data_IF_387822383102
#
_entry.id   IF_387822383102
#
_cell.length_a   1.000
_cell.length_b   1.000
_cell.length_c   1.000
_cell.angle_alpha   90.00
_cell.angle_beta   90.00
_cell.angle_gamma   90.00
#
_symmetry.space_group_name_H-M   'P 1'
#
loop_
_entity.id
_entity.type
_entity.pdbx_description
1 polymer ?
#
# COMPACT_ATOMS: atom_id res chain seq x y z
N UNK A 1 30.45 -94.21 -8.83
CA UNK A 1 29.72 -93.27 -8.80
C UNK A 1 28.92 -92.65 -7.59
N UNK A 2 29.03 -91.66 -7.06
CA UNK A 2 28.29 -91.51 -5.61
C UNK A 2 28.72 -89.78 -5.83
N UNK A 3 27.55 -89.19 -5.32
CA UNK A 3 27.31 -87.54 -5.74
C UNK A 3 27.49 -86.79 -4.36
N UNK A 4 28.59 -86.21 -4.75
CA UNK A 4 29.18 -84.89 -3.67
C UNK A 4 29.16 -83.76 -4.09
N UNK A 5 27.97 -83.05 -4.32
CA UNK A 5 28.16 -81.51 -4.76
C UNK A 5 27.31 -80.80 -4.89
N UNK A 6 25.92 -80.94 -3.84
CA UNK A 6 25.19 -80.42 -3.56
C UNK A 6 24.44 -79.48 -2.32
N UNK A 7 25.24 -79.82 -1.13
CA UNK A 7 24.99 -79.64 0.21
C UNK A 7 26.37 -78.43 0.76
N UNK A 8 27.35 -78.50 -0.08
CA UNK A 8 28.50 -77.66 0.35
C UNK A 8 28.48 -76.71 -0.46
N UNK A 9 27.49 -76.29 -2.09
CA UNK A 9 27.03 -74.86 -2.32
C UNK A 9 26.21 -74.15 -1.93
N UNK A 10 25.35 -75.25 -1.23
CA UNK A 10 23.72 -74.59 -0.17
C UNK A 10 23.71 -74.03 0.43
N UNK A 11 25.03 -74.12 1.51
CA UNK A 11 25.49 -74.17 2.95
C UNK A 11 26.33 -72.48 2.51
N UNK A 12 27.38 -72.36 1.43
CA UNK A 12 28.08 -71.14 1.13
C UNK A 12 27.32 -70.13 0.73
N UNK A 13 26.49 -70.27 0.05
CA UNK A 13 25.32 -69.44 -1.09
C UNK A 13 24.42 -68.84 0.42
N UNK A 14 23.78 -69.78 1.49
CA UNK A 14 23.28 -69.32 2.62
C UNK A 14 23.95 -68.55 3.68
N UNK A 15 25.26 -68.50 4.03
CA UNK A 15 25.97 -67.60 4.67
C UNK A 15 26.50 -66.43 4.39
N UNK A 16 26.66 -66.55 2.29
CA UNK A 16 26.69 -65.10 2.21
C UNK A 16 25.83 -64.21 1.60
N UNK A 17 24.06 -64.99 1.71
CA UNK A 17 23.26 -64.36 1.57
C UNK A 17 22.95 -63.73 3.07
N UNK A 18 23.19 -64.53 4.15
CA UNK A 18 23.22 -63.72 5.46
C UNK A 18 23.76 -62.44 6.06
N UNK A 19 25.23 -63.16 5.40
CA UNK A 19 26.29 -61.89 5.55
C UNK A 19 26.18 -60.58 4.93
N UNK A 20 25.71 -60.65 3.34
CA UNK A 20 24.94 -59.21 2.17
C UNK A 20 23.80 -58.19 2.79
N UNK A 21 23.18 -59.82 3.68
CA UNK A 21 21.60 -59.27 4.22
C UNK A 21 22.24 -58.00 5.27
N UNK A 22 22.90 -58.67 6.22
CA UNK A 22 23.28 -57.82 7.41
C UNK A 22 24.17 -56.10 7.38
N UNK A 23 25.02 -56.39 5.61
CA UNK A 23 26.10 -55.61 5.03
C UNK A 23 25.01 -54.44 4.53
N UNK A 24 24.02 -55.13 3.59
CA UNK A 24 22.91 -53.92 3.55
C UNK A 24 21.82 -53.56 4.40
N UNK A 25 21.92 -53.85 5.18
CA UNK A 25 20.91 -53.37 6.70
C UNK A 25 21.66 -52.57 7.26
N UNK A 26 23.10 -52.64 7.27
CA UNK A 26 23.83 -51.32 8.35
C UNK A 26 23.41 -50.47 7.45
N UNK A 27 24.12 -50.64 6.53
CA UNK A 27 24.06 -49.66 4.96
C UNK A 27 22.83 -48.46 5.04
N UNK A 28 21.63 -49.26 5.30
CA UNK A 28 20.26 -48.72 5.11
C UNK A 28 19.87 -48.12 6.32
N UNK A 29 20.30 -48.14 7.58
CA UNK A 29 19.92 -47.81 9.08
C UNK A 29 20.95 -46.61 8.67
N UNK A 30 22.29 -46.29 8.24
CA UNK A 30 23.26 -45.17 8.43
C UNK A 30 22.86 -44.32 7.15
N UNK A 31 22.17 -44.56 6.22
CA UNK A 31 21.71 -43.81 5.11
C UNK A 31 20.40 -43.13 5.68
N UNK A 32 19.22 -43.87 6.12
CA UNK A 32 18.13 -43.28 6.84
C UNK A 32 18.14 -42.02 7.96
N UNK A 33 19.42 -42.79 8.66
CA UNK A 33 19.87 -41.98 9.88
C UNK A 33 20.38 -40.51 9.15
N UNK A 34 21.37 -40.43 8.45
CA UNK A 34 22.39 -39.28 7.52
C UNK A 34 20.76 -38.54 7.20
N UNK A 35 19.77 -38.99 6.40
CA UNK A 35 18.00 -38.23 5.80
C UNK A 35 17.87 -37.34 6.85
N UNK A 36 17.38 -38.44 7.97
CA UNK A 36 16.63 -37.98 9.10
C UNK A 36 17.55 -36.89 9.95
N UNK A 37 18.92 -36.76 9.65
CA UNK A 37 19.55 -35.23 10.26
C UNK A 37 19.42 -34.53 9.61
N UNK A 38 19.55 -34.59 8.14
CA UNK A 38 19.92 -33.44 7.05
C UNK A 38 17.96 -33.09 7.65
N UNK A 39 16.99 -33.80 7.37
CA UNK A 39 15.57 -33.04 7.27
C UNK A 39 15.61 -32.22 8.43
N UNK A 40 16.05 -32.76 9.54
CA UNK A 40 15.76 -32.45 11.27
C UNK A 40 16.36 -30.87 10.93
N UNK A 41 17.99 -30.83 10.44
CA UNK A 41 18.86 -30.14 10.34
C UNK A 41 17.96 -28.51 9.36
N UNK A 42 17.49 -29.09 8.27
CA UNK A 42 16.82 -28.64 7.09
C UNK A 42 15.24 -27.77 8.00
N UNK A 43 15.11 -28.85 8.88
CA UNK A 43 12.99 -28.49 9.53
C UNK A 43 13.86 -27.42 10.44
N UNK A 44 15.02 -27.75 11.09
CA UNK A 44 15.12 -26.34 12.04
C UNK A 44 15.58 -25.40 11.29
N UNK A 45 16.63 -25.38 10.82
CA UNK A 45 17.02 -23.84 9.43
C UNK A 45 15.17 -23.27 9.05
N UNK A 46 14.77 -23.99 9.05
CA UNK A 46 13.01 -23.70 8.59
C UNK A 46 12.59 -22.81 9.13
N UNK A 47 12.25 -23.34 10.83
CA UNK A 47 11.80 -22.94 11.77
C UNK A 47 12.32 -21.42 12.66
N UNK A 48 13.85 -21.78 12.15
CA UNK A 48 14.30 -20.81 12.67
C UNK A 48 14.28 -19.75 11.78
N UNK A 49 14.19 -19.46 10.61
CA UNK A 49 14.32 -18.58 9.83
C UNK A 49 12.14 -17.50 9.35
N UNK A 50 11.76 -18.40 10.27
CA UNK A 50 10.17 -18.06 10.39
C UNK A 50 9.96 -16.75 11.04
N UNK A 51 10.44 -16.23 12.28
CA UNK A 51 10.12 -15.63 12.83
C UNK A 51 10.50 -14.11 12.62
N UNK A 52 11.59 -14.01 11.53
CA UNK A 52 11.88 -12.57 10.98
C UNK A 52 10.88 -12.20 10.21
N UNK A 53 10.30 -12.55 9.11
CA UNK A 53 9.55 -12.66 8.03
C UNK A 53 7.91 -12.51 8.55
N UNK A 54 7.33 -13.03 9.67
CA UNK A 54 6.39 -12.97 10.56
C UNK A 54 6.13 -11.84 11.04
N UNK A 55 6.96 -10.90 12.00
CA UNK A 55 6.79 -9.66 12.67
C UNK A 55 6.69 -8.48 11.39
N UNK A 56 7.49 -8.59 10.58
CA UNK A 56 7.52 -7.61 9.20
C UNK A 56 6.37 -7.46 9.14
N UNK A 57 5.39 -8.88 8.21
CA UNK A 57 3.75 -9.04 7.65
C UNK A 57 2.52 -8.42 8.90
N UNK A 58 2.85 -8.68 10.57
CA UNK A 58 2.47 -8.17 11.33
C UNK A 58 2.20 -6.60 10.92
N UNK A 59 3.43 -6.15 11.34
CA UNK A 59 3.37 -4.56 10.84
C UNK A 59 3.01 -3.91 9.68
N UNK A 60 3.27 -4.63 9.17
CA UNK A 60 2.40 -4.01 7.58
C UNK A 60 1.04 -4.22 7.95
N UNK A 61 0.30 -5.38 8.34
CA UNK A 61 -0.83 -5.32 8.67
C UNK A 61 -1.46 -3.97 9.17
N UNK A 62 -0.73 -3.91 10.49
CA UNK A 62 -1.32 -3.29 11.69
C UNK A 62 -0.94 -2.09 10.90
N UNK A 63 -0.10 -1.65 10.16
CA UNK A 63 -0.38 0.07 9.19
C UNK A 63 -1.37 -0.50 8.30
N UNK A 64 -1.81 -0.97 7.34
CA UNK A 64 -2.77 -0.92 7.00
C UNK A 64 -4.41 -0.81 7.39
N UNK A 65 -4.06 -1.54 8.37
CA UNK A 65 -5.61 -1.69 9.45
C UNK A 65 -5.65 -0.47 10.00
N UNK A 66 -4.49 0.57 10.31
CA UNK A 66 -4.67 1.94 10.87
C UNK A 66 -5.12 3.28 9.61
N UNK A 67 -4.46 2.53 8.67
CA UNK A 67 -5.24 3.70 7.61
C UNK A 67 -6.43 3.67 7.41
N UNK A 68 -6.89 2.17 7.01
CA UNK A 68 -8.15 1.49 6.94
C UNK A 68 -9.29 2.37 7.65
N UNK A 69 -9.02 2.12 8.86
CA UNK A 69 -9.29 2.66 10.24
C UNK A 69 -9.38 3.99 10.26
N UNK A 70 -8.50 5.28 10.00
CA UNK A 70 -8.62 6.17 9.76
C UNK A 70 -9.79 6.53 8.71
N UNK A 71 -9.20 6.18 7.70
CA UNK A 71 -10.33 6.53 6.61
C UNK A 71 -11.84 6.70 6.65
N UNK A 72 -12.00 5.41 6.95
CA UNK A 72 -13.32 5.00 7.62
C UNK A 72 -14.34 6.15 8.78
N UNK A 73 -13.12 6.32 9.98
CA UNK A 73 -13.25 7.55 10.31
C UNK A 73 -13.49 8.77 9.72
N UNK A 74 -12.87 8.92 8.64
CA UNK A 74 -12.94 10.47 8.20
C UNK A 74 -14.07 10.52 7.25
N UNK A 75 -14.48 9.38 6.42
CA UNK A 75 -15.83 9.57 5.57
C UNK A 75 -16.79 9.10 6.35
N UNK A 76 -17.03 8.60 7.64
CA UNK A 76 -17.88 8.21 8.59
C UNK A 76 -18.14 9.93 8.78
N UNK A 77 -17.22 10.83 9.69
CA UNK A 77 -17.59 12.13 9.78
C UNK A 77 -17.61 12.81 8.97
N UNK A 78 -17.36 12.86 7.75
CA UNK A 78 -18.02 13.98 6.53
C UNK A 78 -19.45 13.42 6.06
N UNK A 79 -19.68 12.32 6.82
CA UNK A 79 -21.31 12.11 5.90
C UNK A 79 -22.27 12.52 7.20
N UNK A 80 -21.63 12.67 8.49
CA UNK A 80 -22.29 13.18 9.50
C UNK A 80 -22.28 14.60 9.32
N UNK A 81 -21.23 15.24 9.21
CA UNK A 81 -21.42 16.84 8.55
C UNK A 81 -22.73 16.76 7.41
N UNK A 82 -22.85 16.73 5.78
CA UNK A 82 -23.63 16.51 5.30
C UNK A 82 -25.42 15.95 5.47
N UNK A 83 -25.35 14.94 6.74
CA UNK A 83 -26.69 14.63 7.56
C UNK A 83 -26.92 16.14 8.24
N UNK A 84 -26.25 16.29 9.01
CA UNK A 84 -26.28 17.64 9.68
C UNK A 84 -26.44 19.07 8.82
N UNK A 85 -26.07 19.30 7.40
CA UNK A 85 -26.42 20.12 6.90
C UNK A 85 -27.51 20.22 6.16
N UNK A 86 -27.97 18.78 5.55
CA UNK A 86 -29.20 18.66 4.90
C UNK A 86 -30.44 19.23 4.96
N UNK A 87 -30.80 19.73 6.01
CA UNK A 87 -32.30 20.26 6.43
C UNK A 87 -32.02 21.77 6.31
N UNK A 88 -30.70 22.46 6.43
CA UNK A 88 -31.01 23.54 6.30
C UNK A 88 -30.52 24.41 4.61
N UNK A 89 -30.11 23.56 4.10
CA UNK A 89 -30.27 23.43 2.71
C UNK A 89 -31.09 23.29 1.85
N UNK A 90 -31.69 24.86 1.38
CA UNK A 90 -33.34 24.47 0.61
C UNK A 90 -32.68 24.62 -0.99
N UNK A 91 -32.00 25.30 -1.40
CA UNK A 91 -31.68 26.04 -2.53
C UNK A 91 -30.14 25.41 -3.15
N UNK A 92 -29.81 24.08 -4.34
CA UNK A 92 -29.21 23.71 -4.82
C UNK A 92 -27.51 24.98 -5.04
N UNK A 93 -28.16 26.33 -5.37
CA UNK A 93 -27.25 27.25 -6.12
C UNK A 93 -26.80 28.01 -5.08
N UNK A 94 -26.60 27.88 -3.96
CA UNK A 94 -25.52 28.49 -2.52
C UNK A 94 -24.09 28.24 -2.81
N UNK A 95 -23.94 28.94 -3.46
CA UNK A 95 -21.93 29.19 -3.63
C UNK A 95 -21.06 28.58 -2.67
N UNK A 96 -21.77 29.30 -1.06
CA UNK A 96 -20.63 28.82 -0.18
C UNK A 96 -20.72 27.27 0.04
N UNK A 97 -21.80 27.12 0.03
CA UNK A 97 -22.04 25.53 0.69
C UNK A 97 -21.64 24.49 -0.60
N UNK A 98 -21.78 25.06 -2.15
CA UNK A 98 -20.73 24.11 -2.71
C UNK A 98 -19.68 23.96 -2.56
N UNK A 99 -19.01 25.06 -2.57
CA UNK A 99 -17.49 25.06 -2.15
C UNK A 99 -16.94 24.28 -0.72
N UNK A 100 -17.71 24.36 0.12
CA UNK A 100 -17.23 23.97 1.28
C UNK A 100 -17.32 22.17 0.88
N UNK A 101 -18.50 21.61 0.57
CA UNK A 101 -18.76 20.35 -0.44
C UNK A 101 -17.48 20.01 -1.46
N UNK A 102 -16.95 20.96 -2.09
CA UNK A 102 -16.18 20.63 -2.57
C UNK A 102 -14.73 20.14 -1.90
N UNK A 103 -14.14 21.09 -1.17
CA UNK A 103 -13.22 20.74 -0.28
C UNK A 103 -12.87 19.51 0.47
N UNK A 104 -14.19 19.29 0.91
CA UNK A 104 -14.63 17.94 1.56
C UNK A 104 -14.69 16.53 0.58
N UNK A 105 -15.19 16.56 -0.34
CA UNK A 105 -15.04 15.90 -1.79
C UNK A 105 -13.59 15.56 -1.95
N UNK A 106 -12.80 16.04 -2.05
CA UNK A 106 -11.44 16.38 -2.28
C UNK A 106 -10.39 15.48 -1.57
N UNK A 107 -10.90 16.22 0.10
CA UNK A 107 -10.11 15.25 1.10
C UNK A 107 -10.73 14.62 1.34
N UNK A 108 -11.92 13.71 1.01
CA UNK A 108 -11.90 11.68 1.01
C UNK A 108 -11.96 11.36 -0.36
N UNK A 109 -11.60 11.78 -1.39
CA UNK A 109 -11.10 11.49 -2.36
C UNK A 109 -9.03 11.15 -2.51
N UNK A 110 -8.76 11.77 -1.77
CA UNK A 110 -7.66 11.70 -1.15
C UNK A 110 -7.48 11.20 0.05
N UNK A 111 -8.22 10.38 0.71
CA UNK A 111 -8.02 9.59 1.81
C UNK A 111 -8.17 8.30 1.65
N UNK A 112 -9.22 7.87 0.56
CA UNK A 112 -9.39 6.72 -0.48
C UNK A 112 -7.74 6.52 -1.32
N UNK A 113 -7.56 7.31 -1.93
CA UNK A 113 -6.41 7.19 -2.75
C UNK A 113 -4.96 6.95 -1.57
N UNK A 114 -4.58 7.70 -0.44
CA UNK A 114 -3.89 6.82 0.35
C UNK A 114 -3.47 5.45 0.62
N UNK A 115 -5.10 4.67 0.85
CA UNK A 115 -4.83 3.65 1.42
C UNK A 115 -4.48 2.99 -0.13
N UNK A 116 -5.12 2.98 -0.64
CA UNK A 116 -4.59 2.58 -2.11
C UNK A 116 -3.09 2.21 -2.25
N UNK A 117 -2.63 4.25 -2.18
CA UNK A 117 -0.62 3.78 -2.09
C UNK A 117 -0.25 3.24 -1.10
N UNK A 118 -1.00 2.88 0.14
CA UNK A 118 -0.38 2.36 1.33
C UNK A 118 -0.40 0.68 0.77
N UNK A 119 -1.45 -0.18 0.37
CA UNK A 119 -1.19 -1.18 0.48
C UNK A 119 -0.27 -1.68 -0.68
N UNK A 120 0.02 -0.84 -1.97
CA UNK A 120 0.34 -0.79 -3.25
C UNK A 120 1.75 -0.56 -2.71
N UNK A 121 2.48 -0.04 -2.34
CA UNK A 121 3.39 0.73 -1.12
C UNK A 121 4.61 -0.62 -0.46
N UNK A 122 3.31 -1.10 0.02
CA UNK A 122 3.68 -2.30 1.21
C UNK A 122 3.64 -4.31 0.45
N UNK A 123 2.76 -3.69 -0.25
CA UNK A 123 2.60 -5.23 -1.49
C UNK A 123 4.07 -4.94 -1.70
N UNK A 124 4.54 -4.45 -3.07
CA UNK A 124 5.84 -4.24 -3.44
C UNK A 124 6.58 -4.32 -2.95
N UNK A 125 6.77 -3.34 -1.25
CA UNK A 125 7.92 -3.35 -0.81
C UNK A 125 8.82 -2.54 -1.11
N UNK A 126 8.18 -1.16 -1.60
CA UNK A 126 9.03 -0.22 -2.14
C UNK A 126 9.45 0.91 -1.56
N UNK A 127 10.76 1.32 -0.99
CA UNK A 127 10.74 2.34 0.52
C UNK A 127 10.58 3.66 -0.56
N UNK A 128 10.77 3.66 -1.88
CA UNK A 128 10.28 5.42 -2.50
C UNK A 128 9.06 5.74 -2.22
N UNK A 129 7.92 4.19 -2.26
CA UNK A 129 6.78 4.45 -2.52
C UNK A 129 5.70 5.11 -1.12
N UNK A 130 6.92 4.07 0.10
CA UNK A 130 6.55 3.92 1.22
C UNK A 130 7.10 5.62 1.34
N UNK A 131 7.71 6.33 1.00
CA UNK A 131 8.41 7.87 1.70
C UNK A 131 7.24 8.87 0.89
N UNK A 132 6.72 8.47 -0.19
CA UNK A 132 5.76 9.42 -1.27
C UNK A 132 4.30 9.20 -0.19
N UNK A 133 4.43 8.34 0.71
CA UNK A 133 2.77 7.76 1.68
C UNK A 133 2.69 9.05 2.57
N UNK A 134 4.05 8.92 2.97
CA UNK A 134 4.45 10.08 4.47
C UNK A 134 4.51 10.67 4.47
N UNK A 135 4.99 11.82 3.22
CA UNK A 135 5.18 13.25 2.58
C UNK A 135 3.15 13.43 2.37
N UNK A 136 2.58 12.15 1.37
CA UNK A 136 0.82 12.98 1.23
C UNK A 136 0.20 12.61 2.82
N UNK A 137 0.48 12.05 3.21
CA UNK A 137 -0.20 11.73 4.57
C UNK A 137 0.09 13.58 5.49
N UNK A 138 1.51 13.62 5.60
CA UNK A 138 1.68 15.10 5.90
C UNK A 138 1.29 16.32 5.47
N UNK A 139 1.04 16.31 3.89
CA UNK A 139 0.11 16.69 3.38
C UNK A 139 -1.33 16.93 3.79
N UNK A 140 -2.04 15.86 3.96
CA UNK A 140 -3.02 15.69 3.97
C UNK A 140 -3.62 16.02 5.49
N UNK A 141 -2.44 16.00 6.18
CA UNK A 141 -2.93 16.56 7.47
C UNK A 141 -2.86 17.97 7.52
N UNK A 142 -1.86 19.00 6.83
CA UNK A 142 -2.04 20.14 6.93
C UNK A 142 -2.97 20.77 5.94
N UNK A 143 -3.42 20.23 4.63
CA UNK A 143 -4.82 20.95 4.55
C UNK A 143 -6.18 20.50 5.30
N UNK A 144 -5.65 19.05 6.09
CA UNK A 144 -7.06 18.85 6.93
C UNK A 144 -7.12 19.98 8.03
N UNK A 145 -6.10 20.69 8.19
CA UNK A 145 -5.65 22.00 9.40
C UNK A 145 -6.68 23.01 9.08
N UNK A 146 -5.99 23.47 7.99
CA UNK A 146 -6.93 24.48 6.64
C UNK A 146 -8.43 24.08 6.51
N UNK A 147 -9.12 23.63 6.65
CA UNK A 147 -10.61 22.87 6.15
C UNK A 147 -11.36 23.89 6.64
N UNK A 148 -10.90 23.61 8.36
CA UNK A 148 -12.19 24.66 9.07
C UNK A 148 -12.33 26.01 9.14
N UNK A 149 -10.78 26.48 8.84
CA UNK A 149 -10.82 27.95 8.08
C UNK A 149 -11.82 28.13 7.03
N UNK A 150 -11.34 27.59 5.55
CA UNK A 150 -11.90 27.34 4.39
C UNK A 150 -13.58 27.81 4.52
N UNK A 151 -13.96 26.45 5.07
CA UNK A 151 -15.43 26.47 5.30
C UNK A 151 -16.11 27.68 6.43
N UNK A 152 -15.68 28.44 7.72
CA UNK A 152 -15.99 29.28 7.98
C UNK A 152 -15.80 30.24 7.36
N UNK A 153 -15.02 30.38 5.99
CA UNK A 153 -15.22 31.78 4.90
C UNK A 153 -16.40 31.40 4.02
N UNK A 154 -16.32 30.33 3.71
CA UNK A 154 -17.40 29.81 2.60
C UNK A 154 -18.97 30.03 3.22
N UNK A 155 -18.73 29.76 4.33
CA UNK A 155 -20.56 29.82 5.17
C UNK A 155 -20.20 31.73 5.32
N UNK A 156 -19.14 32.55 5.66
CA UNK A 156 -19.89 33.75 5.90
C UNK A 156 -20.31 34.93 4.87
N UNK A 157 -19.83 34.15 4.02
CA UNK A 157 -20.48 34.93 2.70
C UNK A 157 -21.86 34.34 2.47
N UNK A 158 -22.50 33.57 2.98
CA UNK A 158 -23.76 33.09 2.88
C UNK A 158 -25.04 34.55 3.69
N UNK A 159 -25.61 35.54 3.43
CA UNK A 159 -26.19 35.94 3.96
C UNK A 159 -27.46 35.42 4.84
N UNK A 160 -27.80 34.25 4.50
CA UNK A 160 -28.97 33.40 5.44
C UNK A 160 -28.08 32.71 6.19
N UNK A 161 -27.14 33.09 6.57
CA UNK A 161 -26.73 32.34 8.28
C UNK A 161 -27.42 32.29 9.70
N UNK A 162 -28.46 33.64 9.51
CA UNK A 162 -29.04 33.80 10.64
C UNK A 162 -30.48 33.08 11.25
N UNK A 163 -30.80 32.07 9.72
CA UNK A 163 -31.26 30.57 9.81
C UNK A 163 -30.42 29.41 10.38
N UNK A 164 -29.18 29.28 10.71
CA UNK A 164 -28.59 28.33 10.98
C UNK A 164 -27.53 28.62 12.84
N UNK A 165 -28.74 27.37 13.57
CA UNK A 165 -28.38 27.95 14.96
C UNK A 165 -27.19 27.80 15.44
N UNK A 166 -26.53 28.80 15.82
CA UNK A 166 -25.14 28.70 16.78
C UNK A 166 -24.61 27.81 17.23
N UNK A 167 -25.69 27.08 17.95
CA UNK A 167 -24.87 26.06 18.44
C UNK A 167 -24.57 24.51 17.78
N UNK A 168 -25.42 24.52 16.55
CA UNK A 168 -25.03 23.41 15.23
C UNK A 168 -23.52 23.63 14.91
N UNK A 169 -23.16 24.95 14.72
CA UNK A 169 -21.98 25.41 14.02
C UNK A 169 -20.84 25.12 14.90
N UNK A 170 -20.94 25.61 16.20
CA UNK A 170 -19.83 25.14 17.35
C UNK A 170 -19.99 23.63 17.53
N UNK A 171 -20.95 23.32 16.91
CA UNK A 171 -20.93 21.62 16.97
C UNK A 171 -19.95 20.88 15.83
N UNK A 172 -19.76 21.56 14.78
CA UNK A 172 -19.25 20.95 13.65
C UNK A 172 -17.98 21.63 13.31
N UNK A 173 -17.40 22.60 13.99
CA UNK A 173 -16.39 23.26 13.95
C UNK A 173 -15.69 22.47 14.70
N UNK A 174 -15.60 22.45 16.60
CA UNK A 174 -14.92 21.03 17.14
C UNK A 174 -14.49 19.73 16.75
N UNK A 175 -15.55 19.34 15.81
CA UNK A 175 -15.75 17.85 15.14
C UNK A 175 -14.81 18.36 14.24
N UNK A 176 -14.94 19.41 13.51
CA UNK A 176 -13.53 19.79 12.02
C UNK A 176 -12.29 19.84 12.68
N UNK A 177 -11.97 20.50 13.60
CA UNK A 177 -10.71 20.32 13.65
C UNK A 177 -10.21 19.24 14.69
N UNK A 178 -11.37 18.29 15.43
CA UNK A 178 -10.39 16.39 15.96
C UNK A 178 -9.61 15.72 14.58
N UNK A 179 -10.81 16.07 13.85
CA UNK A 179 -10.27 15.09 12.45
C UNK A 179 -8.98 15.03 12.05
N UNK A 180 -8.39 16.39 11.69
CA UNK A 180 -6.45 16.21 11.49
C UNK A 180 -5.64 16.45 12.55
N UNK A 181 -5.84 16.64 13.50
CA UNK A 181 -5.68 16.60 14.72
C UNK A 181 -5.38 14.53 14.90
N UNK A 182 -6.55 13.69 14.55
CA UNK A 182 -6.31 12.16 14.74
C UNK A 182 -5.32 11.96 13.07
N UNK A 183 -5.65 12.39 12.53
CA UNK A 183 -4.70 12.14 11.30
C UNK A 183 -3.47 12.57 11.78
N UNK A 184 -2.96 13.62 11.93
CA UNK A 184 -1.41 14.26 12.22
C UNK A 184 -1.11 12.79 13.11
N UNK A 185 -1.82 12.19 14.63
CA UNK A 185 -1.33 11.36 15.36
C UNK A 185 -0.58 9.84 14.36
N UNK A 186 -1.77 9.58 13.31
CA UNK A 186 -1.04 8.97 12.89
C UNK A 186 -0.35 8.74 11.62
N UNK A 187 0.27 10.03 11.17
CA UNK A 187 1.22 11.07 10.48
C UNK A 187 2.09 10.59 10.96
N UNK A 188 2.64 10.81 12.14
CA UNK A 188 3.63 10.87 13.42
C UNK A 188 3.88 9.40 13.44
N UNK A 189 3.37 8.30 13.79
CA UNK A 189 3.06 7.18 14.00
C UNK A 189 3.56 6.64 12.55
N UNK A 190 2.94 6.57 11.42
CA UNK A 190 3.20 6.64 10.09
C UNK A 190 4.87 6.75 9.80
N UNK A 191 5.64 7.70 9.66
CA UNK A 191 6.46 8.47 9.70
C UNK A 191 7.55 7.60 10.46
N UNK A 192 7.15 7.63 11.81
CA UNK A 192 8.37 6.38 12.51
C UNK A 192 8.55 4.91 11.96
N UNK A 193 7.09 4.71 11.54
CA UNK A 193 7.39 2.86 11.22
C UNK A 193 8.12 2.97 9.56
N UNK A 194 7.76 4.11 8.66
CA UNK A 194 8.13 4.39 7.28
C UNK A 194 9.91 4.10 7.34
N UNK A 195 10.20 5.28 8.50
CA UNK A 195 11.73 4.91 8.71
C UNK A 195 12.47 3.95 9.13
N UNK A 196 11.75 2.45 10.08
CA UNK A 196 12.51 1.57 10.53
C UNK A 196 12.23 0.54 8.75
N UNK A 197 10.92 0.88 8.38
CA UNK A 197 10.61 -0.05 6.95
C UNK A 197 11.76 0.08 6.01
N UNK A 198 11.96 1.78 5.51
CA UNK A 198 12.99 1.89 4.78
C UNK A 198 14.59 1.46 4.95
N UNK A 199 14.44 1.02 6.21
CA UNK A 199 16.25 0.46 6.31
C UNK A 199 16.16 -0.96 6.14
N UNK A 200 14.86 -1.75 6.73
CA UNK A 200 15.04 -2.96 6.32
C UNK A 200 14.76 -3.48 4.72
N UNK A 201 13.81 -2.72 3.50
CA UNK A 201 14.23 -2.60 2.58
C UNK A 201 15.48 -2.51 1.80
N UNK A 202 16.12 -1.64 2.48
CA UNK A 202 17.41 -0.93 1.84
C UNK A 202 17.81 -2.22 2.10
N UNK A 203 18.33 -3.59 2.84
CA UNK A 203 18.68 -4.49 3.72
C UNK A 203 18.30 -5.93 2.31
N UNK A 204 16.72 -6.12 2.06
CA UNK A 204 16.50 -6.71 0.98
C UNK A 204 16.45 -6.74 -0.34
N UNK A 205 16.73 -5.10 -0.69
CA UNK A 205 17.14 -4.94 -2.08
C UNK A 205 18.31 -5.29 -2.29
N UNK A 206 19.37 -4.88 -1.11
CA UNK A 206 20.92 -5.44 -0.80
C UNK A 206 21.02 -7.05 -1.39
N UNK A 207 20.23 -7.96 -0.98
CA UNK A 207 20.26 -9.47 -1.16
C UNK A 207 19.54 -9.81 -2.17
N UNK A 208 18.49 -9.72 -2.45
CA UNK A 208 18.19 -10.08 -4.36
C UNK A 208 18.69 -9.56 -5.25
N UNK A 209 19.32 -8.43 -5.45
CA UNK A 209 19.79 -8.21 -6.55
C UNK A 209 21.46 -8.05 -7.08
N UNK A 210 22.01 -8.81 -5.83
CA UNK A 210 24.08 -9.08 -5.90
C UNK A 210 24.09 -7.61 -5.72
N UNK A 211 25.83 -7.65 -6.60
CA UNK A 211 26.96 -6.54 -6.05
C UNK A 211 26.39 -5.81 -7.57
N UNK A 212 25.53 -6.38 -8.45
CA UNK A 212 24.94 -5.38 -9.38
C UNK A 212 24.36 -4.10 -9.51
N UNK A 213 25.27 -2.58 -9.30
CA UNK A 213 24.83 -1.70 -9.04
C UNK A 213 23.87 -0.53 -10.49
N UNK A 214 24.40 -1.35 -11.34
CA UNK A 214 23.19 -0.78 -12.22
C UNK A 214 22.29 -1.00 -12.46
N UNK A 215 21.95 -2.60 -12.30
CA UNK A 215 20.69 -2.65 -11.93
C UNK A 215 19.80 -2.45 -11.18
N UNK A 216 20.23 -2.43 -9.77
CA UNK A 216 19.65 -1.76 -8.71
C UNK A 216 19.46 -0.20 -8.80
N UNK A 217 19.94 0.78 -9.22
CA UNK A 217 19.87 2.11 -9.88
C UNK A 217 18.67 1.64 -11.15
N UNK A 218 18.39 1.47 -12.04
CA UNK A 218 17.29 1.10 -12.95
C UNK A 218 16.19 0.81 -12.16
N UNK A 219 16.18 -0.16 -11.76
CA UNK A 219 14.95 -0.71 -10.81
C UNK A 219 13.92 0.52 -9.80
N UNK A 220 15.10 1.41 -9.14
CA UNK A 220 14.63 2.04 -8.38
C UNK A 220 14.42 3.75 -9.00
N UNK A 221 14.69 3.83 -10.35
CA UNK A 221 13.80 5.10 -10.90
C UNK A 221 12.86 4.51 -11.36
N UNK A 222 12.85 3.20 -12.22
CA UNK A 222 11.33 2.53 -12.59
C UNK A 222 10.19 2.66 -11.29
N UNK A 223 11.02 2.38 -10.20
CA UNK A 223 9.70 2.76 -8.96
C UNK A 223 9.25 3.62 -8.47
N UNK A 224 10.46 4.95 -8.74
CA UNK A 224 10.14 6.33 -8.98
C UNK A 224 9.17 6.80 -9.25
N UNK A 225 9.65 6.48 -11.10
CA UNK A 225 9.03 6.62 -12.11
C UNK A 225 7.36 5.87 -11.92
N UNK A 226 6.71 5.24 -11.68
CA UNK A 226 5.37 4.61 -11.66
C UNK A 226 4.83 5.42 -10.72
N UNK A 227 5.48 5.49 -9.35
CA UNK A 227 4.95 6.43 -8.09
C UNK A 227 4.67 7.69 -8.46
N UNK A 228 5.56 8.47 -9.52
CA UNK A 228 5.22 9.61 -9.71
C UNK A 228 4.02 9.74 -11.04
N UNK A 229 4.07 8.75 -11.34
CA UNK A 229 2.74 8.67 -12.47
C UNK A 229 1.32 8.46 -11.72
N UNK A 230 1.80 7.84 -10.49
CA UNK A 230 0.21 7.20 -9.87
C UNK A 230 -0.16 8.66 -9.16
N UNK A 231 0.65 9.69 -8.51
CA UNK A 231 0.18 10.84 -8.03
C UNK A 231 -0.14 11.94 -8.79
N UNK A 232 0.84 11.94 -10.17
CA UNK A 232 -0.10 12.83 -11.20
C UNK A 232 -1.22 12.66 -11.66
N UNK A 233 -1.47 11.18 -11.95
CA UNK A 233 -3.04 11.15 -11.68
C UNK A 233 -4.33 11.41 -10.98
N UNK A 234 -3.98 11.31 -9.49
CA UNK A 234 -4.13 11.65 -8.14
C UNK A 234 -4.63 13.08 -8.68
N UNK A 235 -3.72 14.06 -9.10
CA UNK A 235 -3.94 15.57 -8.76
C UNK A 235 -3.97 16.01 -9.83
N UNK A 236 -4.06 14.76 -11.18
CA UNK A 236 -5.10 15.84 -12.47
C UNK A 236 -6.81 15.58 -12.22
N UNK A 237 -6.80 14.16 -11.39
CA UNK A 237 -8.28 13.70 -11.52
C UNK A 237 -8.78 14.91 -9.96
N UNK A 238 -7.80 15.20 -9.09
CA UNK A 238 -8.60 16.49 -7.87
C UNK A 238 -8.51 17.96 -8.75
N UNK A 239 -7.99 17.93 -9.93
CA UNK A 239 -7.82 19.17 -10.41
C UNK A 239 -9.37 19.39 -11.32
N UNK A 240 -9.42 17.71 -11.82
CA UNK A 240 -10.56 18.35 -12.86
C UNK A 240 -12.30 18.45 -11.53
N UNK A 241 -12.11 17.66 -10.92
CA UNK A 241 -13.07 17.79 -9.76
C UNK A 241 -13.24 19.50 -9.21
N UNK A 242 -12.49 20.06 -8.84
CA UNK A 242 -12.11 21.51 -8.55
C UNK A 242 -12.51 22.29 -10.15
N UNK A 243 -11.84 22.11 -10.82
CA UNK A 243 -12.71 23.36 -11.60
C UNK A 243 -14.10 23.10 -11.94
N UNK A 244 -14.39 21.19 -12.24
CA UNK A 244 -16.22 21.39 -12.27
C UNK A 244 -16.85 21.92 -11.14
N UNK A 245 -16.14 21.59 -9.52
CA UNK A 245 -17.08 22.67 -8.78
C UNK A 245 -17.23 24.47 -8.65
N UNK A 246 -15.78 24.64 -9.75
CA UNK A 246 -15.58 26.00 -9.47
C UNK A 246 -16.42 26.61 -10.86
N UNK A 247 -16.92 25.75 -11.87
CA UNK A 247 -17.39 26.38 -13.39
C UNK A 247 -19.03 26.24 -13.15
N UNK A 248 -19.29 27.29 -13.56
CA UNK A 248 -20.75 27.49 -13.91
C UNK A 248 -20.65 27.01 -15.14
N UNK A 249 -22.13 26.59 -15.23
CA UNK A 249 -22.84 25.15 -16.01
C UNK A 249 -22.66 25.82 -17.41
N UNK A 250 -22.08 26.52 -17.75
CA UNK A 250 -22.11 27.04 -19.20
C UNK A 250 -21.07 26.81 -20.84
N UNK A 251 -20.21 25.64 -19.98
CA UNK A 251 -19.16 25.07 -21.08
C UNK A 251 -18.84 23.99 -21.02
N UNK A 252 -19.37 22.78 -21.90
CA UNK A 252 -19.69 21.32 -21.67
C UNK A 252 -18.33 20.76 -22.91
N UNK A 253 -18.39 21.22 -23.57
CA UNK A 253 -16.79 21.34 -24.66
C UNK A 253 -15.34 21.48 -23.82
N UNK A 254 -14.98 22.72 -23.43
CA UNK A 254 -13.96 23.02 -21.79
C UNK A 254 -13.78 22.17 -20.77
N UNK A 255 -15.11 21.42 -20.47
CA UNK A 255 -15.13 20.05 -19.36
C UNK A 255 -14.69 18.93 -19.80
N UNK A 256 -14.86 18.87 -20.87
CA UNK A 256 -14.38 17.55 -21.89
C UNK A 256 -13.01 17.53 -22.45
N UNK A 257 -12.44 18.94 -22.40
CA UNK A 257 -10.53 19.20 -22.86
C UNK A 257 -10.48 19.10 -21.69
N UNK A 258 -10.29 19.52 -20.46
CA UNK A 258 -9.80 19.60 -19.37
C UNK A 258 -9.59 17.97 -18.81
N UNK A 259 -10.15 17.30 -19.44
CA UNK A 259 -10.21 15.62 -18.71
C UNK A 259 -9.38 14.89 -19.39
N UNK A 260 -9.39 14.96 -20.92
CA UNK A 260 -9.25 14.65 -22.08
C UNK A 260 -7.93 14.86 -21.90
N UNK A 261 -7.35 16.14 -22.00
CA UNK A 261 -5.54 16.36 -22.24
C UNK A 261 -4.61 15.87 -21.27
N UNK A 262 -5.37 15.98 -20.20
CA UNK A 262 -4.22 15.45 -18.87
C UNK A 262 -4.39 13.94 -19.16
N UNK A 263 -5.34 13.06 -19.64
CA UNK A 263 -5.34 11.18 -19.76
C UNK A 263 -4.86 11.28 -20.82
N UNK A 264 -4.96 11.64 -21.84
CA UNK A 264 -3.98 11.91 -23.03
C UNK A 264 -2.36 11.99 -22.60
N UNK A 265 -1.88 12.86 -21.86
CA UNK A 265 -0.63 12.97 -21.29
C UNK A 265 0.04 11.59 -20.54
N UNK A 266 -0.70 11.38 -19.69
CA UNK A 266 -0.89 10.11 -19.15
C UNK A 266 -0.53 9.18 -19.67
N UNK A 267 -1.03 8.89 -20.96
CA UNK A 267 -1.20 8.00 -22.12
C UNK A 267 0.01 7.67 -22.72
N UNK A 268 0.40 8.92 -23.39
CA UNK A 268 1.38 9.29 -23.82
C UNK A 268 2.70 9.39 -23.36
N UNK A 269 2.46 9.23 -22.21
CA UNK A 269 3.83 9.67 -20.99
C UNK A 269 4.20 7.73 -20.86
N UNK A 270 3.10 7.22 -20.70
CA UNK A 270 3.58 5.66 -20.33
C UNK A 270 3.93 4.58 -21.84
N UNK A 271 3.13 5.10 -22.73
CA UNK A 271 3.57 4.77 -23.94
C UNK A 271 5.14 5.06 -24.28
N UNK A 272 5.65 5.92 -24.00
CA UNK A 272 6.96 6.86 -24.13
C UNK A 272 7.86 5.76 -23.35
N UNK A 273 7.38 6.13 -22.17
CA UNK A 273 8.59 4.63 -21.20
C UNK A 273 8.45 3.44 -21.66
N UNK A 274 7.04 2.74 -21.90
CA UNK A 274 6.94 1.85 -22.59
C UNK A 274 7.82 1.50 -23.55
N UNK A 275 8.62 2.31 -25.14
CA UNK A 275 9.28 2.81 -25.86
C UNK A 275 10.59 2.69 -25.79
N UNK A 276 11.15 3.35 -24.88
CA UNK A 276 11.94 3.43 -23.93
C UNK A 276 12.98 2.00 -23.30
N UNK A 277 11.53 1.44 -22.55
CA UNK A 277 12.02 0.25 -21.63
C UNK A 277 12.15 -0.69 -22.75
N UNK A 278 11.83 -0.64 -24.20
CA UNK A 278 11.76 -1.51 -25.05
C UNK A 278 12.68 -2.00 -26.15
N UNK A 279 13.52 -0.16 -25.92
CA UNK A 279 14.82 0.37 -26.61
C UNK A 279 15.92 -0.23 -25.89
N UNK A 280 16.11 -0.63 -24.23
CA UNK A 280 16.77 -0.87 -23.45
C UNK A 280 17.32 -2.38 -23.33
N UNK A 281 16.33 -3.29 -24.55
CA UNK A 281 16.66 -4.78 -23.75
C UNK A 281 17.20 -4.98 -25.27
N UNK A 282 17.31 -4.23 -26.64
CA UNK A 282 18.21 -4.64 -27.63
C UNK A 282 19.38 -3.91 -27.05
#
# INVERSE_FOLDING_TARGET
MQPHSLEEDEKFEGTCNHQLTHVLSSEAEEYNSSWDKLQNSARKKMLITTPQRSNNRLRTLILISLLVSQSIGVIGFFTSVFISLKPYVSSDYDHGYQSMLGYLVIFTIANVFEVYIAIDSLLNQNAPQLFALCLFEGSMTGFGALLPHQIHRALRHDEKINTIPPALLTSINWRLYLVPAIIGVTTLILSWLTWHFSQDFGWHAFKKLGANIALRKAMRVKSIFYLLQKFNFFFLVGFCVLIVQMRKQSQLILQTLDIILPSLSVTFIHLCFRYQNSKAII
#
